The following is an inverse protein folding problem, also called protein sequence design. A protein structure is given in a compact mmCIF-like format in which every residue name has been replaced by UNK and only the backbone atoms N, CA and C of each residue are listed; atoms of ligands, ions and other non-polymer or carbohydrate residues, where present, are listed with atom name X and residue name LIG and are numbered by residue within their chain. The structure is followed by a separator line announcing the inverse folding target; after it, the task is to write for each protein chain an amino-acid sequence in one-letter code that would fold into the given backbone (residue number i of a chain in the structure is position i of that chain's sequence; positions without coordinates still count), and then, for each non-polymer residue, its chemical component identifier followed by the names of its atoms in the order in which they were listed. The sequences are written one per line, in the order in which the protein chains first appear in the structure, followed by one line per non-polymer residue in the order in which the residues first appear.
data_IF_987726006306
#
_entry.id   IF_987726006306
#
_cell.length_a   1.000
_cell.length_b   1.000
_cell.length_c   1.000
_cell.angle_alpha   90.00
_cell.angle_beta   90.00
_cell.angle_gamma   90.00
#
_symmetry.space_group_name_H-M   'P 1'
#
loop_
_entity.id
_entity.type
_entity.pdbx_description
1 polymer ?
#
# COMPACT_ATOMS: atom_id res chain seq x y z
N UNK A 1 12.70 -28.09 72.73
CA UNK A 1 11.43 -28.47 71.55
C UNK A 1 11.50 -27.60 70.43
N UNK A 2 11.22 -27.83 68.79
CA UNK A 2 11.28 -26.90 68.09
C UNK A 2 12.95 -26.81 67.68
N UNK A 3 13.05 -27.22 65.97
CA UNK A 3 12.60 -27.83 65.04
C UNK A 3 13.92 -27.48 64.11
N UNK A 4 14.46 -28.24 63.34
CA UNK A 4 15.36 -28.24 62.55
C UNK A 4 14.72 -27.87 61.00
N UNK A 5 15.28 -27.12 59.96
CA UNK A 5 14.59 -26.77 58.86
C UNK A 5 15.86 -26.60 57.70
N UNK A 6 16.03 -28.17 57.27
CA UNK A 6 16.98 -27.76 56.02
C UNK A 6 16.72 -27.29 54.91
N UNK A 7 17.64 -26.41 54.36
CA UNK A 7 17.70 -26.46 53.11
C UNK A 7 17.66 -27.13 51.55
N UNK A 8 16.28 -26.53 50.96
CA UNK A 8 16.12 -28.01 49.74
C UNK A 8 16.39 -26.31 48.70
N UNK A 9 17.91 -26.51 47.76
CA UNK A 9 17.64 -25.78 46.50
C UNK A 9 16.85 -26.12 45.82
N UNK A 10 16.10 -25.55 45.59
CA UNK A 10 15.15 -25.62 44.41
C UNK A 10 15.56 -25.08 43.02
N UNK A 11 16.35 -25.99 42.10
CA UNK A 11 17.26 -25.76 40.69
C UNK A 11 15.66 -25.18 39.92
N UNK A 12 15.30 -24.03 39.53
CA UNK A 12 14.13 -23.58 38.59
C UNK A 12 15.09 -23.19 37.36
N UNK A 13 15.07 -24.61 36.50
CA UNK A 13 14.87 -24.63 35.45
C UNK A 13 14.27 -23.66 34.20
N UNK A 14 14.65 -22.62 34.15
CA UNK A 14 14.10 -21.72 32.72
C UNK A 14 14.14 -21.93 31.27
N UNK A 15 13.46 -22.98 31.43
CA UNK A 15 12.93 -22.97 29.78
C UNK A 15 12.31 -22.30 28.66
N UNK A 16 13.87 -21.29 28.56
CA UNK A 16 14.07 -20.42 27.09
C UNK A 16 12.99 -20.85 25.79
N UNK A 17 11.51 -20.45 26.27
CA UNK A 17 10.81 -20.70 24.91
C UNK A 17 11.22 -19.31 23.89
N UNK A 18 11.82 -20.03 22.65
CA UNK A 18 12.02 -19.39 21.52
C UNK A 18 11.30 -19.14 20.92
N UNK A 19 10.34 -17.59 20.91
CA UNK A 19 9.32 -17.32 19.88
C UNK A 19 9.87 -17.45 18.56
N UNK A 20 8.70 -18.36 18.03
CA UNK A 20 9.67 -18.47 16.36
C UNK A 20 8.68 -17.10 15.90
N UNK A 21 9.49 -16.05 15.59
CA UNK A 21 8.95 -15.12 14.88
C UNK A 21 8.93 -15.23 13.06
N UNK A 22 7.83 -15.57 12.84
CA UNK A 22 7.18 -15.33 11.38
C UNK A 22 7.92 -14.35 10.53
N UNK A 23 8.75 -14.84 9.72
CA UNK A 23 9.37 -13.44 9.10
C UNK A 23 8.13 -12.35 8.40
N UNK A 24 8.20 -11.37 8.30
CA UNK A 24 7.09 -10.52 7.80
C UNK A 24 7.12 -10.90 6.52
N UNK A 25 5.94 -10.63 5.29
CA UNK A 25 6.16 -11.18 3.85
C UNK A 25 7.03 -10.27 3.40
N UNK A 26 7.99 -10.36 2.76
CA UNK A 26 8.93 -9.70 1.89
C UNK A 26 7.75 -8.78 1.19
N UNK A 27 7.78 -7.70 1.16
CA UNK A 27 7.38 -6.55 0.13
C UNK A 27 7.55 -6.78 -1.10
N UNK A 28 6.97 -7.19 -2.20
CA UNK A 28 7.39 -7.27 -3.82
C UNK A 28 7.63 -5.84 -4.33
N UNK A 29 9.16 -5.39 -4.34
CA UNK A 29 9.30 -4.35 -5.37
C UNK A 29 8.22 -3.79 -6.89
N UNK A 30 8.14 -2.89 -6.75
CA UNK A 30 7.27 -2.84 -8.27
C UNK A 30 8.67 -2.79 -8.85
N UNK A 31 7.76 -3.21 -10.46
CA UNK A 31 8.57 -3.46 -12.24
C UNK A 31 9.09 -1.71 -12.34
N UNK A 32 9.94 -1.74 -13.05
CA UNK A 32 10.64 -0.98 -13.36
C UNK A 32 9.37 0.03 -14.15
N UNK A 33 8.61 1.00 -14.14
CA UNK A 33 7.95 1.93 -14.65
C UNK A 33 8.40 3.40 -15.71
N UNK A 34 7.88 3.74 -16.01
CA UNK A 34 8.00 5.23 -16.77
C UNK A 34 6.42 5.98 -16.18
N UNK A 35 7.21 7.28 -16.00
CA UNK A 35 5.66 8.58 -15.32
C UNK A 35 4.51 8.62 -16.56
N UNK A 36 5.92 8.93 -17.83
CA UNK A 36 5.03 9.85 -18.99
C UNK A 36 4.32 9.28 -19.62
N UNK A 37 4.76 7.73 -19.78
CA UNK A 37 3.87 6.16 -20.37
C UNK A 37 3.00 6.43 -19.79
N UNK A 38 3.30 6.16 -17.79
CA UNK A 38 2.15 6.23 -17.25
C UNK A 38 0.81 6.77 -17.07
N UNK A 39 1.17 8.34 -17.42
CA UNK A 39 0.24 9.45 -17.30
C UNK A 39 -0.79 9.55 -18.64
N UNK A 40 0.05 8.29 -20.24
CA UNK A 40 -0.92 8.16 -21.23
C UNK A 40 -2.02 6.92 -21.25
N UNK A 41 -1.20 5.98 -20.32
CA UNK A 41 -1.57 5.14 -20.01
C UNK A 41 -2.91 5.07 -19.06
N UNK A 42 -3.14 6.01 -17.77
CA UNK A 42 -3.85 6.48 -17.24
C UNK A 42 -4.86 7.43 -17.78
N UNK A 43 -4.64 8.41 -18.54
CA UNK A 43 -5.73 8.40 -19.19
C UNK A 43 -6.54 7.91 -20.64
N UNK A 44 -5.93 7.03 -20.99
CA UNK A 44 -6.34 5.90 -21.89
C UNK A 44 -7.81 4.82 -21.36
N UNK A 45 -7.20 4.44 -19.93
CA UNK A 45 -7.70 3.59 -19.44
C UNK A 45 -9.29 4.13 -18.70
N UNK A 46 -9.02 5.42 -18.10
CA UNK A 46 -10.03 5.86 -17.54
C UNK A 46 -9.62 6.27 -16.02
N UNK A 47 -8.54 6.08 -15.47
CA UNK A 47 -8.46 6.33 -14.14
C UNK A 47 -8.78 7.80 -13.87
N UNK A 48 -8.66 8.40 -14.38
CA UNK A 48 -8.55 9.85 -14.51
C UNK A 48 -10.36 10.27 -13.98
N UNK A 49 -10.87 9.33 -14.54
CA UNK A 49 -12.30 9.70 -14.04
C UNK A 49 -12.66 9.66 -12.49
N UNK A 50 -12.57 9.24 -12.26
CA UNK A 50 -12.99 9.08 -10.73
C UNK A 50 -11.51 9.46 -9.64
N UNK A 51 -10.39 9.08 -10.01
CA UNK A 51 -9.11 9.75 -9.16
C UNK A 51 -8.27 11.42 -9.44
N UNK A 52 -9.11 11.81 -11.03
CA UNK A 52 -8.51 12.91 -11.31
C UNK A 52 -7.60 12.81 -12.09
N UNK A 53 -7.11 13.94 -13.02
CA UNK A 53 -5.90 13.81 -14.16
C UNK A 53 -4.87 14.07 -13.39
N UNK A 54 -4.32 14.08 -12.30
CA UNK A 54 -3.02 14.35 -11.43
C UNK A 54 -3.17 13.33 -10.11
N UNK A 55 -4.10 12.60 -10.23
CA UNK A 55 -4.14 11.45 -9.45
C UNK A 55 -5.11 11.85 -7.48
N UNK A 56 -5.11 13.42 -7.87
CA UNK A 56 -5.85 14.12 -7.03
C UNK A 56 -6.85 13.96 -5.73
N UNK A 57 -7.94 13.28 -6.81
CA UNK A 57 -8.20 12.83 -5.93
C UNK A 57 -10.16 13.30 -6.98
N UNK A 58 -11.14 12.91 -6.32
CA UNK A 58 -12.74 13.41 -6.77
C UNK A 58 -13.33 12.83 -5.49
N UNK A 59 -15.01 13.16 -5.98
CA UNK A 59 -16.13 12.63 -5.44
C UNK A 59 -16.09 11.06 -5.67
N UNK A 60 -15.81 10.61 -6.53
CA UNK A 60 -15.92 9.47 -7.14
C UNK A 60 -14.64 8.78 -6.70
N UNK A 61 -13.59 9.24 -6.43
CA UNK A 61 -12.67 7.99 -6.13
C UNK A 61 -11.27 8.83 -5.20
N UNK A 62 -10.64 8.38 -4.84
CA UNK A 62 -9.57 8.34 -3.21
C UNK A 62 -8.74 9.33 -3.65
N UNK A 63 -7.40 10.28 -3.42
CA UNK A 63 -6.58 11.01 -3.86
C UNK A 63 -5.77 9.63 -3.34
N UNK A 64 -4.70 9.48 -4.70
CA UNK A 64 -3.53 8.44 -5.15
C UNK A 64 -2.03 9.13 -4.78
N UNK A 65 -2.38 10.41 -5.62
CA UNK A 65 -0.78 11.52 -5.60
C UNK A 65 -0.42 11.60 -4.39
N UNK A 66 0.74 11.67 -3.85
CA UNK A 66 1.94 11.62 -2.28
C UNK A 66 1.12 10.86 -2.10
N UNK A 67 0.39 9.55 -1.41
CA UNK A 67 0.29 8.94 -0.83
C UNK A 67 1.22 7.33 -0.91
N UNK A 68 2.07 6.86 0.22
CA UNK A 68 2.92 6.05 0.51
C UNK A 68 1.62 4.58 0.39
N UNK A 69 1.80 4.09 -1.58
CA UNK A 69 0.76 2.86 -1.78
C UNK A 69 2.31 1.52 -2.06
N UNK A 70 2.17 0.70 -1.47
CA UNK A 70 2.96 0.27 -1.56
C UNK A 70 2.22 -0.98 -2.77
N UNK A 71 3.65 -1.15 -3.93
CA UNK A 71 3.28 -1.77 -5.28
C UNK A 71 2.09 -3.21 -4.66
N UNK A 72 2.76 -4.38 -3.88
CA UNK A 72 1.41 -5.57 -3.72
C UNK A 72 0.58 -5.23 -3.37
N UNK A 73 0.39 -3.91 -2.82
CA UNK A 73 -1.18 -3.53 -2.51
C UNK A 73 -2.07 -2.54 -3.22
N UNK A 74 -1.52 -2.17 -3.95
CA UNK A 74 -1.75 -0.71 -5.35
C UNK A 74 -2.43 -2.03 -6.54
N UNK A 75 -1.25 -3.06 -6.75
CA UNK A 75 -1.09 -3.86 -7.84
C UNK A 75 -2.64 -5.16 -7.64
N UNK A 76 -2.82 -5.47 -6.23
CA UNK A 76 -3.68 -6.53 -5.59
C UNK A 76 -5.24 -5.44 -5.76
N UNK A 77 -5.37 -4.03 -5.54
CA UNK A 77 -6.32 -3.60 -5.35
C UNK A 77 -6.96 -2.88 -7.28
N UNK A 78 -6.03 -3.23 -7.35
CA UNK A 78 -6.30 -2.73 -9.05
C UNK A 78 -6.83 -4.12 -9.62
N UNK A 79 -6.01 -5.38 -9.23
CA UNK A 79 -6.73 -6.60 -9.99
C UNK A 79 -8.02 -6.97 -9.25
N UNK A 80 -8.44 -6.50 -7.82
CA UNK A 80 -9.33 -6.90 -7.20
C UNK A 80 -10.12 -5.74 -6.54
N UNK A 81 -10.73 -5.00 -7.23
CA UNK A 81 -11.11 -3.68 -6.62
C UNK A 81 -12.34 -3.59 -5.30
N UNK A 82 -12.57 -2.73 -4.93
CA UNK A 82 -13.86 -2.54 -3.66
C UNK A 82 -14.73 -1.81 -4.39
N UNK A 83 -15.98 -1.38 -4.06
CA UNK A 83 -16.93 -0.36 -4.69
C UNK A 83 -17.00 -0.29 -6.03
N UNK A 84 -17.13 0.86 -6.35
CA UNK A 84 -17.20 1.30 -7.57
C UNK A 84 -16.52 1.22 -8.43
N UNK A 85 -14.96 1.08 -8.35
CA UNK A 85 -14.01 1.15 -9.05
C UNK A 85 -13.30 -0.16 -10.06
N UNK A 86 -13.86 0.02 -11.30
CA UNK A 86 -13.71 -1.24 -12.40
C UNK A 86 -12.84 -2.01 -12.09
N UNK A 87 -13.14 -3.59 -12.43
CA UNK A 87 -11.87 -4.64 -12.58
C UNK A 87 -11.11 -4.29 -13.72
N UNK A 88 -9.84 -4.02 -13.19
CA UNK A 88 -8.52 -4.34 -14.78
C UNK A 88 -8.15 -6.26 -14.55
N UNK A 89 -8.17 -6.57 -15.31
CA UNK A 89 -7.52 -7.95 -15.73
C UNK A 89 -6.22 -7.78 -16.07
N UNK A 90 -5.06 -8.36 -16.12
CA UNK A 90 -4.05 -8.53 -16.94
C UNK A 90 -4.12 -8.28 -18.56
N UNK A 91 -5.28 -8.81 -18.81
CA UNK A 91 -5.57 -8.83 -20.31
C UNK A 91 -6.05 -7.50 -20.88
N UNK A 92 -7.01 -6.33 -19.46
CA UNK A 92 -7.17 -5.47 -19.87
C UNK A 92 -6.23 -4.31 -19.71
N UNK A 93 -5.50 -4.73 -18.59
CA UNK A 93 -4.35 -3.96 -18.33
C UNK A 93 -3.27 -4.31 -18.15
N UNK A 94 -1.87 -4.68 -18.61
CA UNK A 94 -0.88 -5.60 -18.75
C UNK A 94 -0.42 -5.08 -17.39
N UNK A 95 0.46 -5.90 -16.85
CA UNK A 95 1.35 -5.23 -15.39
C UNK A 95 2.23 -4.43 -15.76
N UNK A 96 3.05 -4.37 -16.83
CA UNK A 96 3.97 -3.59 -17.50
C UNK A 96 3.17 -2.10 -17.48
N UNK A 97 1.84 -2.36 -18.63
CA UNK A 97 1.11 -0.98 -18.51
C UNK A 97 0.49 -0.48 -16.43
N UNK A 98 0.08 -1.29 -15.55
CA UNK A 98 0.08 -0.58 -14.56
C UNK A 98 1.63 -0.47 -14.14
N UNK A 99 2.44 -0.93 -14.33
CA UNK A 99 4.04 -0.46 -13.21
C UNK A 99 4.23 0.60 -13.73
N UNK A 100 3.61 1.25 -15.28
CA UNK A 100 3.84 2.88 -15.69
C UNK A 100 2.68 3.70 -14.93
N UNK A 101 1.31 3.26 -14.65
CA UNK A 101 0.40 3.96 -13.87
C UNK A 101 0.93 4.43 -12.30
N UNK A 102 1.73 3.03 -12.07
CA UNK A 102 2.30 2.94 -10.67
C UNK A 102 3.44 4.48 -10.63
N UNK A 103 4.33 4.02 -11.49
CA UNK A 103 5.42 5.47 -11.11
C UNK A 103 4.74 6.46 -11.82
N UNK A 104 3.57 6.67 -12.47
CA UNK A 104 2.97 7.92 -12.86
C UNK A 104 2.27 8.90 -11.42
N UNK A 105 1.76 7.76 -10.80
CA UNK A 105 0.87 8.13 -9.60
C UNK A 105 2.07 8.35 -8.47
N UNK A 106 2.85 7.86 -8.02
CA UNK A 106 4.11 7.62 -7.51
C UNK A 106 4.70 9.38 -7.22
N UNK A 107 5.14 9.62 -8.52
CA UNK A 107 5.54 10.84 -9.11
C UNK A 107 4.78 12.06 -8.82
N UNK A 108 3.39 11.80 -8.42
CA UNK A 108 2.80 13.48 -8.23
C UNK A 108 2.53 13.40 -6.66
N UNK A 109 2.80 14.93 -6.77
CA UNK A 109 2.88 16.29 -5.76
C UNK A 109 1.82 15.92 -5.02
N UNK A 110 1.66 16.11 -3.53
CA UNK A 110 0.65 16.07 -2.70
C UNK A 110 -0.05 17.79 -2.98
N UNK A 111 -1.29 17.65 -2.69
CA UNK A 111 -2.31 18.73 -3.54
C UNK A 111 -1.79 19.83 -2.74
N UNK A 112 -2.19 21.09 -3.14
CA UNK A 112 -2.14 22.64 -1.95
C UNK A 112 -2.71 22.44 -0.70
N UNK A 113 -2.46 22.42 -0.23
CA UNK A 113 -3.04 22.75 1.75
C UNK A 113 -4.05 24.18 1.90
N UNK A 114 -3.76 25.12 0.93
CA UNK A 114 -3.88 26.84 1.09
C UNK A 114 -4.23 27.33 0.33
N UNK A 115 -5.48 26.66 -0.33
CA UNK A 115 -6.37 26.84 -1.51
C UNK A 115 -7.65 28.40 -0.59
N UNK A 116 -7.28 29.38 -0.19
CA UNK A 116 -8.44 30.19 -0.15
C UNK A 116 -9.50 29.58 -0.74
N UNK A 117 -10.58 28.94 0.27
CA UNK A 117 -12.33 28.70 -0.78
C UNK A 117 -12.64 29.49 -1.14
N UNK A 118 -12.59 30.12 -2.41
CA UNK A 118 -13.19 31.40 -3.50
C UNK A 118 -15.46 30.51 -2.89
N UNK A 119 -15.22 31.29 -1.83
CA UNK A 119 -16.60 31.09 -0.99
C UNK A 119 -17.26 32.21 -2.16
N UNK A 120 -18.16 31.65 -2.70
CA UNK A 120 -19.79 32.42 -3.28
C UNK A 120 -20.72 31.78 -3.20
#
# INVERSE_FOLDING_TARGET
MKTMMAAAAVLFLVTAVAGAQTPAPAQQTAPAGNADSGAKVWKSVGCWQCHGYEAQGGAAGPRLAARNLPWTGFSAYVRRPANQMPLYTEKALPTADLAHIYAYVQSRPAPPQNIPLLLK
#
